data_IF_181061224896
#
_entry.id   IF_181061224896
#
_cell.length_a   1.000
_cell.length_b   1.000
_cell.length_c   1.000
_cell.angle_alpha   90.00
_cell.angle_beta   90.00
_cell.angle_gamma   90.00
#
_symmetry.space_group_name_H-M   'P 1'
#
loop_
_entity.id
_entity.type
_entity.pdbx_description
1 polymer ?
#
# COMPACT_ATOMS: atom_id res chain seq x y z
N UNK A 1 -20.51 -4.75 -4.55
CA UNK A 1 -19.62 -4.68 -3.22
C UNK A 1 -18.85 -3.15 -3.95
N UNK A 2 -18.57 -1.77 -3.82
CA UNK A 2 -17.70 -1.15 -4.09
C UNK A 2 -16.30 -1.38 -3.27
N UNK A 3 -15.49 -1.92 -4.04
CA UNK A 3 -13.84 -1.55 -3.08
C UNK A 3 -13.48 0.15 -4.04
N UNK A 4 -13.27 0.60 -3.22
CA UNK A 4 -12.34 1.84 -2.92
C UNK A 4 -10.65 2.05 -3.06
N UNK A 5 -9.86 2.24 -3.69
CA UNK A 5 -8.45 2.44 -3.67
C UNK A 5 -8.13 3.49 -4.12
N UNK A 6 -6.83 4.09 -3.01
CA UNK A 6 -6.03 5.01 -3.66
C UNK A 6 -4.65 4.38 -3.85
N UNK A 7 -3.77 5.36 -3.81
CA UNK A 7 -1.98 4.99 -4.02
C UNK A 7 -1.34 5.81 -3.39
N UNK A 8 -0.68 5.31 -2.35
CA UNK A 8 0.36 6.30 -1.50
C UNK A 8 1.67 6.03 -1.68
N UNK A 9 2.22 7.00 -2.37
CA UNK A 9 3.59 7.03 -2.44
C UNK A 9 4.60 6.83 -1.22
N UNK A 10 5.69 6.27 -0.82
CA UNK A 10 6.33 6.74 0.35
C UNK A 10 7.40 6.54 0.19
N UNK A 11 8.15 7.80 0.53
CA UNK A 11 9.32 8.37 0.68
C UNK A 11 8.56 9.74 0.39
N UNK A 12 9.09 10.96 0.85
CA UNK A 12 8.61 12.14 0.47
C UNK A 12 7.56 12.50 0.22
N UNK A 13 6.04 11.59 1.30
CA UNK A 13 5.24 11.37 0.74
C UNK A 13 4.26 12.67 0.87
N UNK A 14 4.39 14.09 1.59
CA UNK A 14 3.69 15.33 1.87
C UNK A 14 4.07 15.67 0.57
N UNK A 15 5.40 15.14 0.00
CA UNK A 15 5.90 16.55 -1.32
C UNK A 15 4.67 16.12 -2.26
N UNK A 16 3.71 14.75 -2.56
CA UNK A 16 2.83 14.62 -3.78
C UNK A 16 1.57 15.15 -3.33
N UNK A 17 1.31 16.07 -2.22
CA UNK A 17 0.57 16.81 -2.10
C UNK A 17 -1.02 16.26 -2.43
N UNK A 18 -1.80 17.32 -3.73
CA UNK A 18 -3.31 17.10 -4.39
C UNK A 18 -2.96 15.94 -5.28
N UNK A 19 -2.07 15.08 -5.00
CA UNK A 19 -1.52 14.18 -6.82
C UNK A 19 -2.33 12.89 -5.65
N UNK A 20 -2.30 12.29 -4.21
CA UNK A 20 -2.82 11.33 -3.68
C UNK A 20 -4.51 11.69 -3.76
N UNK A 21 -5.31 10.53 -4.26
CA UNK A 21 -6.49 10.58 -4.28
C UNK A 21 -7.47 10.75 -2.86
N UNK A 22 -8.12 10.99 -2.40
CA UNK A 22 -9.06 10.85 -1.43
C UNK A 22 -9.95 9.65 -1.78
N UNK A 23 -9.77 8.70 -0.65
CA UNK A 23 -10.72 7.42 -1.01
C UNK A 23 -12.36 7.56 -1.61
N UNK A 24 -12.77 7.38 -2.73
CA UNK A 24 -13.70 7.68 -3.54
C UNK A 24 -13.87 8.43 -4.59
N UNK A 25 -12.37 8.85 -5.04
CA UNK A 25 -12.04 9.64 -5.83
C UNK A 25 -12.37 8.86 -6.92
N UNK A 26 -11.32 7.37 -6.81
CA UNK A 26 -11.73 6.68 -7.86
C UNK A 26 -12.68 6.12 -8.39
N UNK A 27 -13.08 6.13 -9.77
CA UNK A 27 -14.61 5.05 -9.40
C UNK A 27 -14.47 3.99 -10.82
N UNK A 28 -13.28 3.89 -11.09
CA UNK A 28 -12.77 2.88 -12.21
C UNK A 28 -11.61 2.49 -12.13
N UNK A 29 -10.70 1.57 -12.85
CA UNK A 29 -9.10 1.03 -13.20
C UNK A 29 -8.81 2.28 -13.87
N UNK A 30 -9.41 3.02 -14.89
CA UNK A 30 -9.13 4.53 -15.54
C UNK A 30 -8.29 5.15 -14.71
N UNK A 31 -9.44 5.54 -13.51
CA UNK A 31 -8.82 6.76 -12.54
C UNK A 31 -7.63 6.10 -11.53
N UNK A 32 -7.66 4.92 -11.45
CA UNK A 32 -6.73 4.51 -10.70
C UNK A 32 -5.37 4.16 -11.52
N UNK A 33 -5.33 3.94 -12.72
CA UNK A 33 -3.80 4.05 -13.80
C UNK A 33 -3.54 5.55 -13.96
N UNK A 34 -4.87 6.35 -13.96
CA UNK A 34 -4.46 8.01 -13.85
C UNK A 34 -3.37 8.54 -12.81
N UNK A 35 -4.04 7.94 -11.95
CA UNK A 35 -3.44 8.51 -10.51
C UNK A 35 -2.03 8.19 -10.62
N UNK A 36 -1.76 6.62 -10.70
CA UNK A 36 -0.51 5.67 -10.49
C UNK A 36 0.57 6.73 -11.63
N UNK A 37 0.23 6.90 -12.89
CA UNK A 37 0.69 8.08 -13.77
C UNK A 37 1.15 9.30 -13.18
N UNK A 38 -0.08 10.21 -13.04
CA UNK A 38 0.38 11.19 -12.00
C UNK A 38 1.01 11.45 -11.21
N UNK A 39 1.19 10.36 -10.16
CA UNK A 39 1.91 10.04 -9.30
C UNK A 39 3.72 9.66 -9.51
N UNK A 40 3.71 9.12 -10.79
CA UNK A 40 4.88 8.71 -11.32
C UNK A 40 5.97 9.77 -12.21
N UNK A 41 5.12 10.54 -12.87
CA UNK A 41 5.29 11.78 -13.52
C UNK A 41 5.78 12.88 -12.42
N UNK A 42 4.98 12.90 -11.37
CA UNK A 42 6.23 13.69 -10.00
C UNK A 42 6.64 13.41 -9.08
N UNK A 43 6.94 12.05 -9.53
CA UNK A 43 7.56 11.56 -8.26
C UNK A 43 9.29 12.07 -8.40
N UNK A 44 9.63 12.55 -6.50
CA UNK A 44 10.83 13.48 -6.68
C UNK A 44 11.90 12.02 -6.10
N UNK A 45 13.08 12.31 -7.03
CA UNK A 45 14.56 11.23 -6.79
C UNK A 45 14.62 11.42 -5.29
N UNK A 46 13.97 10.63 -4.58
CA UNK A 46 14.75 10.48 -3.00
C UNK A 46 15.63 9.03 -2.85
N UNK A 47 16.52 9.59 -1.68
CA UNK A 47 17.53 8.43 -1.87
C UNK A 47 17.46 7.30 -0.97
N UNK A 48 16.37 7.89 -0.29
CA UNK A 48 16.01 7.06 1.11
C UNK A 48 14.15 6.87 1.33
N UNK A 49 13.72 6.35 0.32
CA UNK A 49 12.28 6.00 0.76
C UNK A 49 12.32 5.54 1.89
N UNK A 50 11.19 5.43 2.86
CA UNK A 50 10.63 4.67 4.55
C UNK A 50 9.46 4.45 3.97
N UNK A 51 8.79 3.26 4.08
CA UNK A 51 7.76 2.84 3.76
C UNK A 51 7.18 3.44 5.03
N UNK A 52 7.69 3.80 5.98
CA UNK A 52 7.15 4.41 7.59
C UNK A 52 6.13 5.91 7.10
N UNK A 53 7.08 6.73 5.76
CA UNK A 53 6.20 8.03 5.36
C UNK A 53 4.87 7.56 4.49
N UNK A 54 4.95 6.91 4.26
CA UNK A 54 3.23 6.62 3.12
C UNK A 54 2.47 5.99 4.48
N UNK A 55 3.08 5.21 5.91
CA UNK A 55 2.13 4.41 6.76
C UNK A 55 1.65 5.80 7.54
N UNK A 56 2.74 6.55 7.48
CA UNK A 56 2.40 7.75 8.60
C UNK A 56 1.41 8.73 7.65
N UNK A 57 1.84 9.01 6.52
CA UNK A 57 0.49 9.99 6.81
C UNK A 57 -0.61 9.33 6.02
N UNK A 58 -1.06 7.77 5.92
CA UNK A 58 -2.49 7.02 5.75
C UNK A 58 -2.73 7.65 7.46
N UNK A 59 -2.23 7.03 8.37
CA UNK A 59 -2.95 7.02 10.02
C UNK A 59 -3.26 8.98 9.79
N UNK A 60 -2.77 9.57 9.07
CA UNK A 60 -2.97 11.04 9.44
C UNK A 60 -4.08 11.56 8.81
N UNK A 61 -4.63 10.96 7.35
CA UNK A 61 -4.77 11.50 6.13
C UNK A 61 -6.08 10.77 6.27
N UNK A 62 -6.42 9.74 6.11
CA UNK A 62 -7.24 8.75 6.04
C UNK A 62 -7.79 8.26 7.42
N UNK A 63 -9.48 8.22 6.83
CA UNK A 63 -10.24 8.03 8.19
C UNK A 63 -10.06 6.77 9.10
N UNK A 64 -10.02 5.99 10.05
CA UNK A 64 -10.28 4.78 10.54
C UNK A 64 -11.31 3.81 9.78
N UNK A 65 -10.97 2.83 9.36
CA UNK A 65 -12.32 2.08 8.88
C UNK A 65 -13.28 1.85 9.63
N UNK A 66 -14.60 2.09 9.40
CA UNK A 66 -15.66 1.80 9.75
C UNK A 66 -15.71 0.56 10.91
N UNK A 67 -16.68 0.60 11.78
CA UNK A 67 -17.03 -0.73 12.22
C UNK A 67 -17.52 -1.59 11.45
N UNK A 68 -17.27 -3.05 11.12
CA UNK A 68 -17.64 -3.69 10.26
C UNK A 68 -17.36 -3.85 8.30
N UNK A 69 -16.16 -2.91 8.38
CA UNK A 69 -15.54 -3.34 7.31
C UNK A 69 -14.07 -3.20 6.88
N UNK A 70 -13.79 -3.82 5.73
CA UNK A 70 -12.27 -3.98 5.14
C UNK A 70 -11.71 -3.09 5.05
N UNK A 71 -10.63 -2.97 5.87
CA UNK A 71 -8.88 -2.15 4.96
C UNK A 71 -7.98 -2.54 4.94
N UNK A 72 -7.76 -2.88 3.93
CA UNK A 72 -6.24 -3.51 3.57
C UNK A 72 -5.18 -2.68 2.65
N UNK A 73 -3.75 -2.91 3.83
CA UNK A 73 -3.05 -1.81 2.87
C UNK A 73 -1.81 -3.07 2.15
N UNK A 74 -1.81 -2.55 0.98
CA UNK A 74 -0.64 -3.37 0.16
C UNK A 74 0.27 -2.53 0.23
N UNK A 75 1.32 -3.17 0.99
CA UNK A 75 2.61 -2.12 0.79
C UNK A 75 3.44 -2.93 -0.57
N UNK A 76 3.99 -1.83 -1.59
CA UNK A 76 4.31 -2.51 -2.77
C UNK A 76 5.69 -1.88 -3.33
N UNK A 77 7.22 -2.26 -3.12
CA UNK A 77 8.56 -2.18 -3.33
C UNK A 77 9.60 -3.04 -3.87
N UNK A 78 10.18 -2.03 -4.76
CA UNK A 78 11.07 -2.99 -5.72
C UNK A 78 12.62 -2.47 -4.55
N UNK A 79 13.41 -2.03 -3.94
CA UNK A 79 14.46 -1.75 -2.99
C UNK A 79 13.80 -2.12 -1.53
N UNK A 80 15.03 -2.63 -0.82
CA UNK A 80 14.41 -3.09 0.50
C UNK A 80 14.03 -1.40 1.23
N UNK A 81 13.25 -1.67 2.57
CA UNK A 81 12.94 -0.26 3.10
C UNK A 81 14.30 0.35 3.87
N UNK A 82 14.81 1.27 4.28
CA UNK A 82 15.67 2.11 4.58
C UNK A 82 15.50 2.28 5.92
N UNK A 83 14.50 2.55 6.98
CA UNK A 83 14.07 2.27 8.15
C UNK A 83 12.84 1.48 9.06
N UNK A 84 12.96 -0.03 8.62
CA UNK A 84 11.92 -0.87 8.84
C UNK A 84 11.55 -0.69 10.60
N UNK A 85 12.38 -0.28 11.17
CA UNK A 85 12.01 -0.04 12.84
C UNK A 85 10.90 1.04 12.66
N UNK A 86 10.93 2.51 11.99
CA UNK A 86 10.32 3.34 11.90
C UNK A 86 9.32 2.70 11.27
N UNK A 87 9.05 1.62 10.23
CA UNK A 87 8.24 1.10 9.40
C UNK A 87 6.84 0.40 10.67
N UNK A 88 7.48 -0.66 11.02
CA UNK A 88 6.80 -1.42 12.44
C UNK A 88 5.94 -0.71 13.41
N UNK A 89 6.59 0.58 14.14
CA UNK A 89 5.78 1.81 14.68
C UNK A 89 5.08 2.28 13.96
N UNK A 90 5.29 2.81 12.86
CA UNK A 90 4.12 3.53 11.76
C UNK A 90 2.76 2.06 11.71
N UNK A 91 2.87 1.34 11.72
CA UNK A 91 1.92 0.29 11.62
C UNK A 91 1.45 -0.09 12.38
N UNK A 92 2.11 0.42 13.82
CA UNK A 92 0.78 0.06 14.78
C UNK A 92 -0.09 0.17 15.54
N UNK A 93 -0.40 1.95 14.84
CA UNK A 93 -1.61 2.49 15.18
C UNK A 93 -2.54 1.97 13.94
N UNK A 94 -2.22 1.73 12.80
CA UNK A 94 -2.80 1.31 11.83
C UNK A 94 -3.74 -0.19 12.34
N UNK A 95 -3.02 -1.00 12.49
CA UNK A 95 -3.32 -2.75 12.91
C UNK A 95 -4.12 -1.95 13.83
N UNK A 96 -3.73 -1.27 14.63
CA UNK A 96 -4.80 -1.54 16.13
C UNK A 96 -6.55 -0.66 15.80
N UNK A 97 -6.15 0.12 14.98
CA UNK A 97 -7.07 1.00 13.91
C UNK A 97 -8.37 0.08 12.77
N UNK A 98 -7.60 -1.39 13.06
CA UNK A 98 -8.45 -2.28 12.36
C UNK A 98 -7.81 -2.68 10.67
N UNK A 99 -6.75 -1.75 10.42
CA UNK A 99 -6.13 -2.12 9.03
C UNK A 99 -5.43 -3.50 9.21
N UNK A 100 -5.49 -4.16 8.07
CA UNK A 100 -4.80 -5.34 7.63
C UNK A 100 -3.52 -5.21 6.62
N UNK A 101 -2.43 -5.75 6.67
CA UNK A 101 -1.41 -5.47 5.82
C UNK A 101 -0.85 -6.93 4.77
N UNK A 102 -0.89 -6.95 3.37
CA UNK A 102 -0.18 -7.41 2.79
C UNK A 102 0.99 -6.67 2.11
N UNK A 103 2.22 -7.56 1.95
CA UNK A 103 2.93 -7.00 1.53
C UNK A 103 3.51 -7.63 0.31
N UNK A 104 4.14 -6.48 -1.41
CA UNK A 104 5.00 -7.02 -2.34
C UNK A 104 6.10 -6.33 -2.44
N UNK A 105 6.75 -7.67 -2.72
CA UNK A 105 8.76 -7.37 -3.05
C UNK A 105 8.70 -7.46 -4.64
N UNK A 106 8.98 -6.73 -5.05
CA UNK A 106 8.89 -6.65 -7.23
C UNK A 106 10.56 -6.95 -7.25
N UNK A 107 11.52 -6.16 -6.39
CA UNK A 107 12.73 -6.41 -6.70
C UNK A 107 13.76 -7.16 -5.07
N UNK A 108 14.91 -6.37 -5.47
CA UNK A 108 15.43 -6.99 -4.11
C UNK A 108 15.11 -6.58 -2.52
N UNK A 109 14.10 -5.93 -2.46
CA UNK A 109 13.63 -5.57 -1.04
C UNK A 109 13.03 -6.98 -0.55
N UNK A 110 12.92 -7.15 0.48
CA UNK A 110 12.06 -8.16 1.57
C UNK A 110 11.24 -7.10 2.42
N UNK A 111 9.86 -7.16 1.96
CA UNK A 111 8.65 -6.79 2.95
C UNK A 111 8.10 -7.87 3.60
N UNK A 112 8.83 -9.22 3.95
CA UNK A 112 8.09 -10.00 4.82
C UNK A 112 7.20 -9.78 6.03
N UNK A 113 8.62 -9.32 6.38
CA UNK A 113 8.17 -7.94 8.26
C UNK A 113 7.08 -7.47 7.95
N UNK A 114 6.43 -7.00 6.69
CA UNK A 114 5.24 -5.58 7.08
C UNK A 114 4.02 -6.24 7.19
N UNK A 115 3.95 -8.12 6.53
CA UNK A 115 3.02 -8.56 6.20
C UNK A 115 2.01 -8.95 7.43
N UNK A 116 0.85 -8.81 7.91
CA UNK A 116 0.16 -9.22 9.02
C UNK A 116 0.31 -11.03 8.94
N UNK A 117 0.94 -11.50 7.74
CA UNK A 117 0.63 -13.32 7.68
C UNK A 117 1.40 -13.41 6.94
N UNK A 118 2.30 -15.10 6.80
CA UNK A 118 3.50 -14.80 5.86
C UNK A 118 2.73 -15.85 4.64
N UNK A 119 1.78 -15.96 4.61
CA UNK A 119 1.16 -15.82 2.93
C UNK A 119 0.43 -15.65 2.73
N UNK A 120 0.41 -13.91 3.20
CA UNK A 120 0.14 -12.70 2.60
C UNK A 120 1.51 -11.49 2.09
N UNK A 121 2.78 -12.54 2.57
CA UNK A 121 3.95 -11.94 1.50
C UNK A 121 4.17 -12.54 0.02
N UNK A 122 4.21 -12.01 -0.84
CA UNK A 122 4.43 -11.77 -2.34
C UNK A 122 5.79 -11.80 -2.85
N UNK A 123 6.22 -11.95 -3.42
CA UNK A 123 7.83 -11.88 -4.47
C UNK A 123 7.31 -11.56 -6.02
N UNK A 124 7.44 -10.72 -6.72
CA UNK A 124 6.94 -10.60 -8.17
C UNK A 124 8.21 -10.49 -8.82
N UNK A 125 8.59 -10.92 -10.02
CA UNK A 125 9.54 -11.02 -11.05
C UNK A 125 8.76 -11.11 -11.94
N UNK A 126 9.24 -10.90 -13.52
CA UNK A 126 8.95 -10.63 -14.98
C UNK A 126 7.95 -11.52 -15.58
N UNK A 127 7.83 -12.73 -14.80
CA UNK A 127 6.89 -14.12 -15.07
C UNK A 127 5.81 -14.12 -14.19
N UNK A 128 5.60 -13.43 -13.14
CA UNK A 128 4.40 -14.42 -12.17
C UNK A 128 3.62 -12.68 -12.00
N UNK A 129 3.59 -11.70 -12.60
CA UNK A 129 3.31 -10.58 -11.74
C UNK A 129 1.65 -10.44 -12.30
N UNK A 130 1.25 -11.40 -13.04
CA UNK A 130 -0.93 -11.53 -13.30
C UNK A 130 -1.10 -12.73 -12.12
N UNK A 131 0.23 -13.75 -12.02
CA UNK A 131 -0.43 -14.77 -11.05
C UNK A 131 -0.40 -14.32 -9.62
N UNK A 132 0.17 -13.68 -9.47
CA UNK A 132 0.17 -12.77 -7.78
C UNK A 132 -0.89 -11.75 -7.67
N UNK A 133 -1.11 -10.85 -8.80
CA UNK A 133 -1.98 -10.14 -8.22
C UNK A 133 -3.80 -10.99 -8.59
N UNK A 134 -3.69 -11.65 -9.27
CA UNK A 134 -4.88 -12.92 -9.35
C UNK A 134 -5.09 -13.29 -7.34
N UNK A 135 -4.20 -13.73 -7.32
CA UNK A 135 -3.78 -14.68 -5.80
C UNK A 135 -4.36 -13.74 -4.88
N UNK A 136 -3.65 -11.86 -4.44
CA UNK A 136 -4.01 -11.16 -4.07
C UNK A 136 -5.51 -10.87 -4.33
N UNK A 137 -5.97 -10.59 -5.55
CA UNK A 137 -7.40 -10.47 -5.73
C UNK A 137 -8.75 -11.59 -5.04
N UNK A 138 -8.18 -12.99 -5.07
CA UNK A 138 -8.60 -13.87 -4.53
C UNK A 138 -8.70 -13.47 -2.79
N UNK A 139 -7.15 -13.03 -2.28
CA UNK A 139 -7.91 -13.17 -0.54
C UNK A 139 -8.51 -11.89 -0.33
N UNK A 140 -8.58 -10.82 -1.16
CA UNK A 140 -9.23 -9.61 -0.85
C UNK A 140 -10.96 -10.22 -1.28
N UNK A 141 -11.55 -10.65 -2.25
CA UNK A 141 -12.47 -11.26 -2.55
C UNK A 141 -13.30 -12.34 -1.31
N UNK A 142 -12.36 -12.97 -0.80
CA UNK A 142 -12.51 -14.13 0.21
C UNK A 142 -12.21 -14.41 1.69
N UNK A 143 -11.57 -13.03 1.92
CA UNK A 143 -11.85 -12.08 3.42
C UNK A 143 -13.14 -12.34 3.87
N UNK A 144 -13.51 -12.98 5.09
CA UNK A 144 -14.67 -13.05 5.93
C UNK A 144 -14.65 -11.42 6.46
N UNK A 145 -15.91 -11.08 6.78
CA UNK A 145 -15.83 -9.84 7.95
C UNK A 145 -15.81 -10.78 9.07
#
# INVERSE_FOLDING_TARGET
MFSQAINVPYGSTDQYGTNILNFGDAKSLADLQKNLDDLYNNSILTSMPAVADGLNWIANNIDSPAAGSKAIVIVVGYNPDVNEEATYFAKMPLTTAGYQFLSVSVGSGNFESIADKKEWYFQVDQSNGQTIANQISYILCNMSL
#
